data_IF_774253700462
#
_entry.id   IF_774253700462
#
_cell.length_a   1.000
_cell.length_b   1.000
_cell.length_c   1.000
_cell.angle_alpha   90.00
_cell.angle_beta   90.00
_cell.angle_gamma   90.00
#
_symmetry.space_group_name_H-M   'P 1'
#
loop_
_entity.id
_entity.type
_entity.pdbx_description
1 polymer ?
#
# COMPACT_ATOMS: atom_id res chain seq x y z
N UNK A 1 -32.14 0.69 -18.91
CA UNK A 1 -32.35 1.98 -18.52
C UNK A 1 -30.84 1.89 -18.14
N UNK A 2 -29.87 3.36 -18.48
CA UNK A 2 -28.75 4.43 -18.86
C UNK A 2 -28.54 5.37 -18.97
N UNK A 3 -27.32 5.96 -18.39
CA UNK A 3 -27.33 7.15 -18.49
C UNK A 3 -26.59 7.88 -20.30
N UNK A 4 -27.57 8.41 -20.85
CA UNK A 4 -27.79 8.34 -22.18
C UNK A 4 -26.98 9.88 -22.53
N UNK A 5 -26.50 9.92 -23.53
CA UNK A 5 -25.23 11.71 -23.72
C UNK A 5 -24.60 11.82 -22.83
N UNK A 6 -23.99 11.17 -22.48
CA UNK A 6 -23.00 11.52 -20.99
C UNK A 6 -22.14 12.64 -21.20
N UNK A 7 -21.43 12.40 -22.82
CA UNK A 7 -20.47 13.06 -23.45
C UNK A 7 -20.75 14.67 -23.33
N UNK A 8 -22.20 14.94 -23.86
CA UNK A 8 -22.49 16.43 -24.00
C UNK A 8 -22.97 16.98 -22.59
N UNK A 9 -22.76 16.13 -21.68
CA UNK A 9 -23.32 16.89 -20.13
C UNK A 9 -21.55 17.01 -19.67
N UNK A 10 -20.41 16.88 -20.05
CA UNK A 10 -19.08 16.98 -19.26
C UNK A 10 -18.67 18.60 -19.41
N UNK A 11 -18.99 18.77 -18.44
CA UNK A 11 -17.77 20.27 -17.79
C UNK A 11 -16.79 20.64 -17.41
N UNK A 12 -16.30 19.54 -17.40
CA UNK A 12 -15.02 18.90 -16.20
C UNK A 12 -14.54 17.58 -16.99
N UNK A 13 -13.56 17.59 -17.07
CA UNK A 13 -12.61 16.07 -17.04
C UNK A 13 -11.05 16.88 -16.36
N UNK A 14 -10.81 15.28 -15.56
CA UNK A 14 -9.22 15.08 -15.29
C UNK A 14 -9.07 13.91 -15.61
N UNK A 15 -7.78 13.52 -15.98
CA UNK A 15 -7.40 12.47 -16.20
C UNK A 15 -6.25 11.99 -15.95
N UNK A 16 -6.36 10.93 -14.65
CA UNK A 16 -4.91 10.42 -14.28
C UNK A 16 -4.38 8.88 -15.29
N UNK A 17 -3.23 9.14 -15.28
CA UNK A 17 -2.27 7.22 -16.10
C UNK A 17 -2.08 6.94 -14.54
N UNK A 18 -1.84 5.61 -15.38
CA UNK A 18 -0.57 4.92 -14.27
C UNK A 18 0.33 5.21 -13.94
N UNK A 19 1.11 6.06 -14.87
CA UNK A 19 2.52 6.93 -14.85
C UNK A 19 2.18 8.19 -13.97
N UNK A 20 1.06 9.07 -13.83
CA UNK A 20 0.16 10.25 -12.94
C UNK A 20 0.45 9.99 -11.71
N UNK A 21 -0.10 8.51 -11.10
CA UNK A 21 0.07 8.02 -9.90
C UNK A 21 1.80 7.05 -9.60
N UNK A 22 2.44 6.76 -10.80
CA UNK A 22 3.58 6.50 -10.03
C UNK A 22 4.58 8.11 -9.54
N UNK A 23 3.99 8.97 -10.41
CA UNK A 23 5.13 10.62 -10.25
C UNK A 23 4.73 10.99 -9.08
N UNK A 24 2.74 10.78 -8.95
CA UNK A 24 2.35 11.47 -7.52
C UNK A 24 2.33 11.20 -6.27
N UNK A 25 2.43 9.59 -6.03
CA UNK A 25 2.17 9.06 -5.04
C UNK A 25 3.57 7.51 -5.26
N UNK A 26 4.71 7.97 -6.20
CA UNK A 26 5.95 7.35 -6.10
C UNK A 26 5.31 5.47 -6.19
N UNK A 27 4.27 4.89 -6.10
CA UNK A 27 3.50 4.27 -6.43
C UNK A 27 4.62 3.48 -8.03
N UNK A 28 5.45 2.33 -7.92
CA UNK A 28 5.70 1.48 -8.62
C UNK A 28 5.03 1.29 -9.59
N UNK A 29 5.29 1.39 -10.87
CA UNK A 29 4.18 1.05 -12.29
C UNK A 29 2.78 1.83 -11.73
N UNK A 30 2.71 3.04 -11.43
CA UNK A 30 1.33 3.27 -10.59
C UNK A 30 0.26 2.25 -10.27
N UNK A 31 0.81 1.50 -9.85
CA UNK A 31 0.33 0.49 -8.91
C UNK A 31 -0.65 0.73 -7.59
N UNK A 32 -1.93 0.87 -7.44
CA UNK A 32 -3.00 1.21 -6.58
C UNK A 32 -3.09 0.13 -5.16
N UNK A 33 -2.59 -1.20 -5.48
CA UNK A 33 -2.51 -1.90 -4.62
C UNK A 33 -1.36 -2.72 -4.10
N UNK A 34 -0.34 -2.10 -4.31
CA UNK A 34 1.25 -2.39 -3.91
C UNK A 34 1.41 -3.79 -5.10
N UNK A 35 2.38 -4.58 -3.85
CA UNK A 35 2.89 -5.50 -5.15
C UNK A 35 1.81 -6.52 -4.64
N UNK A 36 1.67 -7.70 -6.65
CA UNK A 36 0.72 -8.37 -6.61
C UNK A 36 0.53 -9.83 -5.43
N UNK A 37 -0.70 -10.30 -5.21
CA UNK A 37 -1.48 -10.89 -4.10
C UNK A 37 -1.74 -12.20 -5.07
N UNK A 38 -0.49 -13.10 -5.13
CA UNK A 38 -0.33 -14.19 -5.87
C UNK A 38 0.25 -15.41 -5.33
N UNK A 39 -1.03 -16.63 -5.34
CA UNK A 39 -0.42 -17.97 -4.20
C UNK A 39 1.02 -18.58 -5.05
N UNK A 40 0.88 -18.64 -6.50
CA UNK A 40 2.31 -19.69 -6.96
C UNK A 40 3.19 -18.39 -6.77
N UNK A 41 3.25 -17.11 -6.80
CA UNK A 41 4.17 -16.11 -6.99
C UNK A 41 5.00 -15.55 -5.81
N UNK A 42 4.13 -15.34 -4.52
CA UNK A 42 4.68 -15.00 -3.71
C UNK A 42 3.54 -15.53 -2.18
N UNK A 43 3.43 -16.50 -2.50
CA UNK A 43 1.83 -17.49 -1.78
C UNK A 43 0.77 -16.38 -1.27
N UNK A 44 0.49 -15.59 -1.75
CA UNK A 44 -0.52 -14.41 -1.47
C UNK A 44 -0.09 -13.41 -0.41
N UNK A 45 1.36 -13.09 -0.08
CA UNK A 45 1.92 -12.43 0.86
C UNK A 45 2.66 -11.14 0.33
N UNK A 46 2.37 -10.45 0.87
CA UNK A 46 3.13 -8.89 0.29
C UNK A 46 4.41 -8.68 1.38
N UNK A 47 5.02 -7.87 1.08
CA UNK A 47 6.48 -7.80 1.95
C UNK A 47 6.49 -7.75 3.23
N UNK A 48 7.14 -8.10 3.83
CA UNK A 48 7.48 -8.07 5.35
C UNK A 48 7.35 -6.98 6.46
N UNK A 49 6.96 -6.66 7.57
CA UNK A 49 7.13 -5.04 7.94
C UNK A 49 8.34 -4.91 8.28
N UNK A 50 9.22 -5.57 8.28
CA UNK A 50 10.42 -5.68 9.37
C UNK A 50 11.80 -5.91 8.27
N UNK A 51 12.62 -5.15 7.75
CA UNK A 51 14.07 -5.36 7.44
C UNK A 51 14.61 -7.36 7.89
N UNK A 52 15.22 -7.66 6.11
CA UNK A 52 16.01 -9.05 6.71
C UNK A 52 17.73 -8.20 6.72
N UNK A 53 18.21 -7.10 6.79
CA UNK A 53 19.65 -6.70 6.13
C UNK A 53 19.52 -5.66 7.68
N UNK A 54 18.65 -4.93 8.52
CA UNK A 54 18.77 -3.93 8.66
C UNK A 54 18.14 -3.72 10.46
N UNK A 55 19.07 -3.65 11.03
CA UNK A 55 18.47 -3.64 12.88
C UNK A 55 17.21 -2.07 12.53
N UNK A 56 16.49 -2.46 13.60
CA UNK A 56 15.41 -1.31 13.41
C UNK A 56 14.99 -0.44 12.72
N UNK A 57 14.62 -0.82 11.44
CA UNK A 57 14.25 -0.74 9.83
C UNK A 57 12.72 -1.45 9.71
N UNK A 58 11.49 -0.66 9.26
CA UNK A 58 10.53 -1.64 9.67
C UNK A 58 9.72 -0.34 8.07
N UNK A 59 8.59 -1.39 7.98
CA UNK A 59 7.83 -0.70 6.75
C UNK A 59 6.59 -1.15 6.75
N UNK A 60 5.79 -0.22 6.53
CA UNK A 60 4.38 0.02 6.05
C UNK A 60 3.49 0.45 4.66
N UNK A 61 2.72 0.35 4.77
CA UNK A 61 1.84 0.79 3.46
C UNK A 61 1.24 -0.38 2.53
N UNK A 62 0.72 0.07 1.47
CA UNK A 62 0.08 -0.84 0.81
C UNK A 62 0.53 -2.48 -0.01
N UNK A 63 1.97 -2.21 -0.06
CA UNK A 63 2.73 -2.90 -0.59
C UNK A 63 3.18 -3.53 0.53
N UNK A 64 3.08 -3.63 2.17
CA UNK A 64 3.22 -4.31 2.80
C UNK A 64 2.20 -4.89 3.69
N UNK A 65 2.49 -6.90 3.85
CA UNK A 65 0.98 -7.24 4.52
C UNK A 65 0.52 -6.27 5.38
N UNK A 66 -0.77 -6.15 5.92
CA UNK A 66 -1.70 -7.39 5.63
C UNK A 66 -1.93 -6.77 3.76
N UNK A 67 -2.01 -5.38 3.49
CA UNK A 67 -1.93 -5.33 1.79
C UNK A 67 -2.81 -3.59 1.98
N UNK A 68 -2.90 -3.54 0.77
CA UNK A 68 -3.37 -2.38 0.02
C UNK A 68 -4.94 -1.92 0.43
N UNK A 69 -5.36 -0.84 -0.22
CA UNK A 69 -6.84 -0.61 0.57
C UNK A 69 -6.68 0.53 2.33
N UNK A 70 -7.82 1.06 2.53
CA UNK A 70 -7.27 2.21 3.56
C UNK A 70 -7.44 1.29 4.65
N UNK A 71 -8.20 0.27 4.99
CA UNK A 71 -8.61 -0.70 6.71
C UNK A 71 -7.00 -1.35 6.53
N UNK A 72 -6.24 -1.90 5.20
CA UNK A 72 -5.27 -2.63 5.52
C UNK A 72 -4.13 -1.84 5.51
N UNK A 73 -3.78 -0.34 4.97
CA UNK A 73 -2.93 0.27 5.44
C UNK A 73 -2.89 0.84 6.59
N UNK A 74 -3.87 0.89 7.34
CA UNK A 74 -4.46 1.35 8.35
C UNK A 74 -3.78 0.22 9.91
N UNK A 75 -3.88 -1.09 9.59
CA UNK A 75 -4.05 -1.72 10.02
C UNK A 75 -2.07 -2.49 10.13
N UNK A 76 -1.35 -1.87 8.85
CA UNK A 76 0.14 -2.34 8.52
C UNK A 76 0.55 -1.27 9.54
N UNK A 77 0.02 0.52 9.45
CA UNK A 77 0.85 1.17 10.61
C UNK A 77 0.43 0.70 11.92
N UNK A 78 -0.67 0.05 12.73
CA UNK A 78 -0.88 -0.22 13.90
C UNK A 78 0.43 -1.69 14.45
N UNK A 79 0.19 -2.24 13.10
CA UNK A 79 1.10 -3.48 13.93
C UNK A 79 2.54 -2.92 13.55
N UNK A 80 2.99 -2.44 13.11
CA UNK A 80 4.25 -1.76 12.84
C UNK A 80 4.46 -1.34 14.30
N UNK A 81 3.94 -0.08 14.31
CA UNK A 81 4.00 0.41 15.91
C UNK A 81 3.83 -0.40 17.11
N UNK A 82 2.87 -1.76 17.25
CA UNK A 82 3.49 -2.74 18.30
C UNK A 82 4.74 -3.26 18.02
N UNK A 83 5.10 -3.58 17.17
CA UNK A 83 6.58 -4.19 16.78
C UNK A 83 7.67 -3.15 17.29
N UNK A 84 7.72 -1.71 16.94
CA UNK A 84 8.73 -1.05 17.32
C UNK A 84 7.93 -0.67 19.36
N UNK A 85 7.00 -0.92 19.60
CA UNK A 85 6.67 -0.72 21.40
C UNK A 85 7.54 -1.88 21.70
N UNK A 86 7.36 -3.26 21.45
CA UNK A 86 7.41 -4.20 21.91
C UNK A 86 9.72 -4.32 21.87
N UNK A 87 10.25 -4.03 20.61
CA UNK A 87 11.33 -4.08 20.67
C UNK A 87 12.11 -3.11 22.02
N UNK A 88 10.93 -1.75 22.03
CA UNK A 88 11.55 -1.01 23.04
C UNK A 88 11.93 -0.89 24.72
N UNK A 89 10.31 -1.92 24.65
CA UNK A 89 10.11 -2.92 25.95
C UNK A 89 11.21 -3.67 26.34
N UNK A 90 12.04 -4.37 25.43
CA UNK A 90 13.14 -5.14 25.68
C UNK A 90 14.27 -4.85 25.85
N UNK A 91 14.52 -3.71 25.42
CA UNK A 91 15.78 -2.88 25.46
C UNK A 91 15.70 -1.98 26.14
N UNK A 92 14.73 -1.93 27.35
CA UNK A 92 14.31 -1.03 28.68
C UNK A 92 14.97 -2.04 30.22
N UNK A 93 15.03 -3.53 29.73
CA UNK A 93 14.93 -4.52 30.99
C UNK A 93 16.38 -5.07 30.50
#
# INVERSE_FOLDING_TARGET
MGLTDLRKHIIYEDVWTPEDIEKNYRSNRGAIYGVVADKKKNKGFKFPKESQYFENLYFVGGSVNPGGGMPMVTLSGQQVADKINAREAKNRK
#
